data_IF_109666348139
#
_entry.id   IF_109666348139
#
_cell.length_a   1.000
_cell.length_b   1.000
_cell.length_c   1.000
_cell.angle_alpha   90.00
_cell.angle_beta   90.00
_cell.angle_gamma   90.00
#
_symmetry.space_group_name_H-M   'P 1'
#
loop_
_entity.id
_entity.type
_entity.pdbx_description
1 polymer ?
#
# COMPACT_ATOMS: atom_id res chain seq x y z
N UNK A 1 -18.08 40.65 -41.00
CA UNK A 1 -19.14 40.33 -40.22
C UNK A 1 -18.95 38.87 -39.87
N UNK A 2 -18.98 38.36 -38.37
CA UNK A 2 -18.39 36.71 -38.12
C UNK A 2 -20.17 36.77 -37.88
N UNK A 3 -20.55 35.77 -39.11
CA UNK A 3 -21.71 34.87 -39.27
C UNK A 3 -21.87 33.61 -38.20
N UNK A 4 -22.36 34.13 -37.20
CA UNK A 4 -22.52 32.94 -35.75
C UNK A 4 -23.98 31.77 -36.02
N UNK A 5 -22.89 30.48 -36.91
CA UNK A 5 -23.96 29.44 -36.62
C UNK A 5 -24.68 28.95 -35.75
N UNK A 6 -25.96 28.78 -36.21
CA UNK A 6 -27.34 28.57 -34.95
C UNK A 6 -26.90 27.17 -34.57
N UNK A 7 -26.08 26.73 -35.34
CA UNK A 7 -25.70 24.72 -34.32
C UNK A 7 -24.54 25.13 -33.76
N UNK A 8 -24.00 26.27 -33.74
CA UNK A 8 -22.47 26.75 -32.95
C UNK A 8 -23.23 27.51 -31.13
N UNK A 9 -24.25 28.00 -31.31
CA UNK A 9 -25.08 28.67 -30.25
C UNK A 9 -25.57 27.22 -29.65
N UNK A 10 -26.24 26.57 -30.42
CA UNK A 10 -26.58 25.54 -29.59
C UNK A 10 -25.68 24.27 -28.72
N UNK A 11 -24.78 24.39 -29.81
CA UNK A 11 -23.76 23.67 -28.86
C UNK A 11 -23.11 24.58 -27.38
N UNK A 12 -23.02 25.82 -27.61
CA UNK A 12 -22.47 26.78 -26.93
C UNK A 12 -23.12 26.35 -25.33
N UNK A 13 -24.35 26.50 -25.81
CA UNK A 13 -25.90 25.81 -24.45
C UNK A 13 -25.36 24.81 -23.87
N UNK A 14 -25.52 23.82 -24.62
CA UNK A 14 -25.17 22.65 -24.16
C UNK A 14 -24.15 22.36 -23.52
N UNK A 15 -23.12 22.82 -23.94
CA UNK A 15 -21.75 23.03 -23.07
C UNK A 15 -21.78 24.01 -21.32
N UNK A 16 -22.43 25.14 -21.66
CA UNK A 16 -22.88 25.45 -20.74
C UNK A 16 -23.44 25.10 -19.37
N UNK A 17 -24.59 24.30 -20.24
CA UNK A 17 -25.17 23.51 -18.98
C UNK A 17 -24.44 22.29 -17.94
N UNK A 18 -23.70 21.89 -18.73
CA UNK A 18 -22.73 20.72 -19.05
C UNK A 18 -21.57 21.22 -17.59
N UNK A 19 -21.41 22.60 -17.91
CA UNK A 19 -20.27 23.49 -16.91
C UNK A 19 -20.62 23.30 -16.07
N UNK A 20 -22.19 23.86 -15.67
CA UNK A 20 -22.70 24.17 -14.74
C UNK A 20 -22.74 23.07 -13.63
N UNK A 21 -23.78 22.09 -14.61
CA UNK A 21 -23.18 20.55 -13.79
C UNK A 21 -22.14 19.82 -12.67
N UNK A 22 -21.26 20.06 -14.08
CA UNK A 22 -19.86 19.56 -13.20
C UNK A 22 -19.22 20.93 -12.31
N UNK A 23 -20.00 22.41 -12.24
CA UNK A 23 -19.69 23.34 -10.87
C UNK A 23 -20.30 22.59 -9.82
N UNK A 24 -21.71 22.00 -9.96
CA UNK A 24 -23.00 21.52 -9.00
C UNK A 24 -22.16 20.30 -8.25
N UNK A 25 -21.31 19.45 -8.97
CA UNK A 25 -21.05 18.07 -8.47
C UNK A 25 -19.38 18.47 -7.70
N UNK A 26 -19.02 19.23 -8.09
CA UNK A 26 -17.52 19.90 -6.80
C UNK A 26 -17.44 20.13 -6.14
N UNK A 27 -18.44 21.51 -6.10
CA UNK A 27 -19.14 21.82 -4.86
C UNK A 27 -20.01 20.77 -3.90
N UNK A 28 -20.26 20.24 -4.45
CA UNK A 28 -20.64 18.80 -3.60
C UNK A 28 -20.19 17.83 -3.15
N UNK A 29 -18.97 17.38 -3.92
CA UNK A 29 -17.59 16.81 -3.22
C UNK A 29 -16.66 17.58 -2.36
N UNK A 30 -16.58 18.82 -2.61
CA UNK A 30 -15.96 19.86 -1.47
C UNK A 30 -16.75 19.84 -0.18
N UNK A 31 -17.69 20.07 -0.51
CA UNK A 31 -18.45 20.88 0.67
C UNK A 31 -18.78 19.48 1.51
N UNK A 32 -18.60 18.30 0.73
CA UNK A 32 -18.79 16.79 1.37
C UNK A 32 -17.89 16.79 2.69
N UNK A 33 -16.70 17.02 1.33
CA UNK A 33 -14.80 16.60 1.70
C UNK A 33 -14.62 17.69 3.72
N UNK A 34 -15.01 19.00 3.55
CA UNK A 34 -15.15 19.94 4.66
C UNK A 34 -15.88 19.44 5.58
N UNK A 35 -16.86 18.67 5.59
CA UNK A 35 -17.38 18.37 6.72
C UNK A 35 -16.79 16.77 7.55
N UNK A 36 -15.82 16.35 6.55
CA UNK A 36 -15.21 15.16 6.69
C UNK A 36 -13.87 15.81 7.41
N UNK A 37 -13.63 16.77 7.19
CA UNK A 37 -12.28 17.30 7.50
C UNK A 37 -12.67 17.88 9.17
N UNK A 38 -13.44 18.58 9.70
CA UNK A 38 -13.71 18.38 10.88
C UNK A 38 -13.76 17.06 11.72
N UNK A 39 -14.69 16.22 11.31
CA UNK A 39 -14.60 14.69 11.97
C UNK A 39 -13.22 14.09 12.52
N UNK A 40 -11.76 14.85 11.73
CA UNK A 40 -10.75 13.92 11.43
C UNK A 40 -9.74 15.13 12.50
N UNK A 41 -10.05 15.96 13.27
CA UNK A 41 -9.33 16.86 14.00
C UNK A 41 -9.56 16.79 15.65
N UNK A 42 -10.90 15.74 15.85
CA UNK A 42 -10.84 15.74 17.01
C UNK A 42 -10.54 14.34 17.44
N UNK A 43 -10.23 13.18 16.86
CA UNK A 43 -9.85 11.82 17.19
C UNK A 43 -8.24 11.76 17.36
N UNK A 44 -7.36 13.47 17.35
CA UNK A 44 -5.58 13.05 17.29
C UNK A 44 -5.56 13.12 19.19
N UNK A 45 -6.75 13.75 19.86
CA UNK A 45 -6.24 13.97 21.27
C UNK A 45 -6.30 13.03 22.20
N UNK A 46 -6.26 11.66 22.00
CA UNK A 46 -5.70 10.45 22.96
C UNK A 46 -4.33 10.70 22.82
N UNK A 47 -3.71 10.69 24.23
CA UNK A 47 -2.34 10.83 24.64
C UNK A 47 -2.39 9.35 24.92
N UNK A 48 -1.29 8.65 24.04
CA UNK A 48 -0.66 7.06 23.95
C UNK A 48 0.22 7.47 25.44
N UNK A 49 0.05 5.91 26.56
CA UNK A 49 0.37 6.05 28.02
C UNK A 49 2.06 6.17 27.21
N UNK A 50 2.74 6.95 28.46
CA UNK A 50 4.63 6.77 27.98
C UNK A 50 4.96 5.22 28.37
N UNK A 51 5.45 4.66 27.27
CA UNK A 51 6.16 3.52 27.39
C UNK A 51 7.56 3.63 28.34
N UNK A 52 7.23 2.49 29.58
CA UNK A 52 7.91 2.78 30.97
C UNK A 52 9.51 2.16 29.86
N UNK A 53 10.08 3.05 30.30
CA UNK A 53 12.08 2.07 30.86
C UNK A 53 12.35 1.18 29.76
N UNK A 54 12.83 1.65 29.27
CA UNK A 54 14.72 0.52 28.40
C UNK A 54 15.63 1.42 29.88
N UNK A 55 16.03 0.11 30.17
CA UNK A 55 17.09 0.17 30.77
C UNK A 55 18.73 0.43 30.37
N UNK A 56 18.93 1.94 30.45
CA UNK A 56 20.01 2.20 30.13
C UNK A 56 21.37 1.71 30.16
N UNK A 57 22.01 0.83 29.57
CA UNK A 57 23.57 0.79 30.13
C UNK A 57 23.67 -0.94 30.65
N UNK A 58 24.25 -1.95 29.88
CA UNK A 58 24.70 -3.00 29.74
C UNK A 58 26.61 -2.45 29.49
N UNK A 59 27.60 -2.15 30.55
CA UNK A 59 28.72 -1.97 30.10
C UNK A 59 29.65 -3.31 29.92
N UNK A 60 30.13 -2.75 29.05
CA UNK A 60 31.19 -3.78 28.27
C UNK A 60 31.94 -4.04 29.51
N UNK A 61 32.37 -5.30 30.25
CA UNK A 61 33.28 -5.68 31.15
C UNK A 61 34.55 -5.70 30.36
N UNK A 62 35.80 -4.53 30.54
CA UNK A 62 36.98 -5.40 30.66
C UNK A 62 37.26 -5.88 31.39
N UNK A 63 38.10 -6.96 31.17
CA UNK A 63 38.48 -8.39 31.95
C UNK A 63 38.85 -9.57 31.24
N UNK A 64 39.95 -9.49 30.22
CA UNK A 64 40.74 -10.29 29.91
C UNK A 64 41.53 -11.13 31.51
N UNK A 65 40.95 -11.85 31.92
CA UNK A 65 41.79 -12.74 32.86
C UNK A 65 42.30 -13.82 32.67
N UNK A 66 43.80 -14.01 32.49
CA UNK A 66 44.69 -15.19 31.95
C UNK A 66 44.50 -16.19 32.98
N UNK A 67 44.03 -17.62 32.80
CA UNK A 67 44.52 -18.67 33.78
C UNK A 67 43.03 -18.97 34.36
N UNK A 68 42.32 -20.08 33.65
CA UNK A 68 41.70 -21.24 34.09
C UNK A 68 41.94 -22.35 33.38
N UNK A 69 42.77 -23.45 33.91
CA UNK A 69 42.92 -24.43 32.90
C UNK A 69 40.83 -24.95 31.86
N UNK A 70 41.43 -25.32 31.02
CA UNK A 70 40.72 -25.96 30.02
C UNK A 70 40.26 -26.98 30.69
N UNK A 71 38.76 -26.85 31.51
CA UNK A 71 38.06 -28.03 31.82
C UNK A 71 37.34 -28.11 30.39
N UNK A 72 37.83 -29.49 30.40
CA UNK A 72 37.36 -30.55 28.57
C UNK A 72 35.95 -30.25 28.34
N UNK A 73 36.12 -29.62 27.23
CA UNK A 73 35.49 -29.70 26.02
C UNK A 73 33.94 -30.64 26.69
N UNK A 74 33.38 -30.52 27.38
CA UNK A 74 32.04 -31.41 27.14
C UNK A 74 31.41 -30.94 25.72
N UNK A 75 31.35 -31.87 24.78
CA UNK A 75 30.38 -32.20 23.67
C UNK A 75 29.13 -31.88 24.20
N UNK A 76 28.90 -31.01 24.62
CA UNK A 76 27.59 -30.81 24.87
C UNK A 76 26.86 -30.11 24.07
N UNK A 77 26.36 -31.31 23.07
CA UNK A 77 24.94 -31.15 22.76
C UNK A 77 25.03 -30.11 21.63
N UNK A 78 25.71 -30.57 20.28
CA UNK A 78 24.78 -29.76 19.19
C UNK A 78 23.93 -28.93 19.13
N UNK A 79 23.99 -27.24 19.38
CA UNK A 79 23.04 -26.74 20.11
C UNK A 79 22.15 -26.63 18.86
N UNK A 80 20.87 -27.79 18.68
CA UNK A 80 19.73 -27.84 18.00
C UNK A 80 19.38 -26.73 18.08
N UNK A 81 19.65 -26.62 16.45
CA UNK A 81 19.47 -24.72 15.86
C UNK A 81 17.78 -24.80 16.39
N UNK A 82 17.18 -23.75 17.19
CA UNK A 82 15.53 -23.76 17.54
C UNK A 82 15.37 -23.54 16.37
N UNK A 83 14.37 -23.98 15.31
CA UNK A 83 13.78 -23.84 14.47
C UNK A 83 12.50 -23.13 15.07
N UNK A 84 12.78 -21.95 14.69
CA UNK A 84 11.48 -21.15 15.27
C UNK A 84 9.76 -22.34 15.03
N UNK A 85 8.75 -22.09 15.86
CA UNK A 85 7.60 -22.65 16.22
C UNK A 85 6.64 -22.60 14.68
N UNK A 86 7.63 -21.22 13.72
CA UNK A 86 6.62 -21.05 12.75
C UNK A 86 7.76 -21.73 11.16
N UNK A 87 8.98 -21.52 11.50
CA UNK A 87 9.45 -21.90 10.30
C UNK A 87 9.43 -23.45 9.73
N UNK A 88 7.95 -23.25 8.96
CA UNK A 88 7.84 -24.32 7.72
C UNK A 88 6.44 -23.82 7.55
N UNK A 89 5.51 -23.60 8.62
CA UNK A 89 3.91 -23.36 8.57
C UNK A 89 3.51 -22.53 7.19
N UNK A 90 2.96 -23.04 6.57
CA UNK A 90 2.52 -22.42 5.52
C UNK A 90 1.27 -21.40 5.86
N UNK A 91 1.67 -19.63 5.20
CA UNK A 91 0.27 -19.06 5.83
C UNK A 91 -0.63 -19.48 5.12
N UNK A 92 -2.02 -19.23 5.55
CA UNK A 92 -2.77 -19.17 5.08
C UNK A 92 -3.07 -18.73 3.70
N UNK A 93 -3.43 -19.31 3.19
CA UNK A 93 -3.77 -19.08 1.54
C UNK A 93 -4.81 -17.83 1.43
N UNK A 94 -4.80 -16.62 0.61
CA UNK A 94 -5.78 -16.05 0.22
C UNK A 94 -7.10 -16.70 -0.45
N UNK A 95 -8.43 -15.84 -0.15
CA UNK A 95 -8.76 -16.58 -1.25
C UNK A 95 -8.86 -16.57 -3.04
N UNK A 96 -8.60 -15.56 -2.96
CA UNK A 96 -8.28 -15.21 -4.51
C UNK A 96 -7.00 -15.49 -4.85
N UNK A 97 -6.03 -16.30 -3.81
CA UNK A 97 -4.67 -16.47 -4.36
C UNK A 97 -3.46 -15.32 -4.34
N UNK A 98 -2.31 -14.98 -4.99
CA UNK A 98 -1.03 -14.03 -4.79
C UNK A 98 -1.69 -13.50 -5.81
N UNK A 99 -1.24 -11.89 -5.50
CA UNK A 99 -1.67 -10.74 -5.72
C UNK A 99 -0.94 -10.60 -7.01
N UNK A 100 0.47 -10.83 -7.23
CA UNK A 100 1.23 -11.05 -8.47
C UNK A 100 0.54 -11.45 -9.21
N UNK A 101 0.49 -12.34 -9.75
CA UNK A 101 -0.23 -12.80 -11.12
C UNK A 101 -1.42 -12.21 -11.23
N UNK A 102 -2.36 -11.67 -10.13
CA UNK A 102 -3.76 -11.11 -10.70
C UNK A 102 -3.05 -9.80 -11.29
N UNK A 103 -2.81 -8.96 -10.54
CA UNK A 103 -1.65 -7.72 -10.94
C UNK A 103 -1.49 -8.14 -12.47
N UNK A 104 -0.32 -8.90 -12.77
CA UNK A 104 0.45 -9.33 -13.96
C UNK A 104 -0.78 -9.54 -15.22
N UNK A 105 -1.73 -9.78 -14.32
CA UNK A 105 -2.95 -10.42 -16.00
C UNK A 105 -4.03 -9.20 -16.41
N UNK A 106 -4.11 -8.30 -15.13
CA UNK A 106 -4.53 -6.76 -15.29
C UNK A 106 -3.27 -6.22 -16.24
N UNK A 107 -2.66 -5.61 -16.01
CA UNK A 107 -1.10 -5.37 -16.72
C UNK A 107 -1.63 -5.86 -18.36
N UNK A 108 -1.13 -7.19 -18.75
CA UNK A 108 -1.37 -7.73 -19.48
C UNK A 108 -2.07 -7.32 -20.58
N UNK A 109 -3.48 -6.91 -19.94
CA UNK A 109 -5.07 -6.56 -20.98
C UNK A 109 -4.24 -4.99 -21.27
N UNK A 110 -4.08 -4.52 -20.51
CA UNK A 110 -4.31 -3.06 -20.25
C UNK A 110 -2.95 -3.06 -21.41
N UNK A 111 -1.62 -3.88 -22.28
CA UNK A 111 -0.84 -3.90 -23.04
C UNK A 111 0.29 -2.23 -22.53
N UNK A 112 0.06 -1.76 -21.42
CA UNK A 112 0.94 -0.48 -21.36
C UNK A 112 1.22 0.13 -19.71
N UNK A 113 1.78 0.93 -19.44
CA UNK A 113 2.18 1.22 -17.82
C UNK A 113 0.65 1.81 -17.41
N UNK A 114 0.20 0.98 -15.88
CA UNK A 114 -1.23 1.54 -15.46
C UNK A 114 -0.71 2.44 -13.74
N UNK A 115 -1.67 3.57 -13.53
CA UNK A 115 -1.58 3.77 -12.23
C UNK A 115 -2.28 2.76 -11.22
N UNK A 116 -1.70 3.07 -9.76
CA UNK A 116 -2.14 2.14 -9.18
C UNK A 116 -3.86 2.09 -9.10
N UNK A 117 -4.46 3.37 -9.03
CA UNK A 117 -6.17 3.51 -9.35
C UNK A 117 -6.74 2.25 -10.23
N UNK A 118 -5.92 2.34 -11.42
CA UNK A 118 -6.14 1.83 -12.36
C UNK A 118 -6.24 0.23 -12.53
N UNK A 119 -5.25 -0.27 -11.64
CA UNK A 119 -5.19 -1.61 -11.02
C UNK A 119 -6.11 -1.96 -10.54
N UNK A 120 -6.34 -1.12 -9.34
CA UNK A 120 -7.30 -1.44 -8.24
C UNK A 120 -8.31 -1.88 -9.07
N UNK A 121 -9.28 -1.22 -10.29
CA UNK A 121 -10.29 -1.08 -10.75
C UNK A 121 -10.42 -2.63 -11.48
N UNK A 122 -8.90 -2.71 -12.37
CA UNK A 122 -8.68 -4.21 -13.19
C UNK A 122 -8.95 -5.23 -12.03
N UNK A 123 -8.67 -4.96 -10.79
CA UNK A 123 -8.76 -6.13 -9.78
C UNK A 123 -9.74 -6.52 -9.59
N UNK A 124 -10.92 -4.88 -9.16
CA UNK A 124 -12.00 -5.36 -8.86
C UNK A 124 -12.51 -5.96 -10.16
N UNK A 125 -12.74 -5.91 -10.95
CA UNK A 125 -13.20 -6.33 -12.59
C UNK A 125 -12.84 -7.68 -12.52
N UNK A 126 -11.63 -7.81 -12.03
CA UNK A 126 -11.31 -9.60 -11.96
C UNK A 126 -11.83 -10.22 -10.60
N UNK A 127 -13.00 -9.81 -9.86
CA UNK A 127 -13.24 -10.30 -8.90
C UNK A 127 -12.27 -10.75 -7.49
N UNK A 128 -11.37 -9.84 -7.99
CA UNK A 128 -10.11 -10.53 -6.31
C UNK A 128 -10.81 -9.79 -4.84
N UNK A 129 -10.54 -10.90 -4.26
CA UNK A 129 -11.02 -10.58 -2.98
C UNK A 129 -10.10 -10.31 -2.18
N UNK A 130 -9.85 -9.15 -1.50
CA UNK A 130 -8.96 -8.53 -0.70
C UNK A 130 -9.43 -8.89 1.22
N UNK A 131 -8.13 -9.60 1.88
CA UNK A 131 -7.85 -9.82 3.04
C UNK A 131 -8.29 -8.30 3.98
N UNK A 132 -7.84 -7.15 3.34
CA UNK A 132 -7.28 -6.26 4.28
C UNK A 132 -8.57 -4.82 4.15
N UNK A 133 -8.92 -4.18 5.30
CA UNK A 133 -9.92 -3.10 4.52
C UNK A 133 -9.22 -1.96 4.14
N UNK A 134 -7.87 -1.71 3.65
CA UNK A 134 -7.63 -0.86 2.95
C UNK A 134 -6.61 -1.52 1.49
N UNK A 135 -7.85 -1.34 0.65
CA UNK A 135 -7.22 -2.41 -0.59
C UNK A 135 -6.08 -1.74 -1.62
N UNK A 136 -6.84 -0.44 -1.44
CA UNK A 136 -5.69 0.38 -2.12
C UNK A 136 -4.06 1.39 -1.70
N UNK A 137 -4.42 0.73 -0.15
CA UNK A 137 -3.15 1.11 -0.02
C UNK A 137 -2.14 0.21 0.42
N UNK A 138 -2.74 -0.94 0.89
CA UNK A 138 -2.00 -2.24 0.54
C UNK A 138 -1.64 -2.67 -1.23
N UNK A 139 -2.54 -2.27 -1.74
CA UNK A 139 -1.55 -2.72 -3.33
C UNK A 139 -0.24 -1.43 -3.46
N UNK A 140 -0.88 -0.10 -3.31
CA UNK A 140 0.04 0.89 -3.32
C UNK A 140 1.28 0.83 -2.51
N UNK A 141 1.68 -0.35 -1.62
CA UNK A 141 2.60 -0.70 -0.50
C UNK A 141 3.53 -1.77 -1.36
N UNK A 142 2.53 -2.65 -1.75
CA UNK A 142 3.07 -3.97 -2.48
C UNK A 142 3.53 -3.96 -3.89
N UNK A 143 3.21 -3.17 -4.66
CA UNK A 143 3.48 -3.41 -6.06
C UNK A 143 4.85 -3.09 -6.22
N UNK A 144 5.52 -1.92 -5.43
CA UNK A 144 7.00 -1.60 -5.27
C UNK A 144 7.68 -3.26 -5.54
N UNK A 145 7.02 -4.07 -4.37
CA UNK A 145 7.84 -5.34 -4.17
C UNK A 145 7.25 -6.46 -4.91
N UNK A 146 6.67 -6.88 -5.84
CA UNK A 146 5.43 -7.58 -6.33
C UNK A 146 6.69 -7.84 -7.57
N UNK A 147 7.20 -9.16 -8.26
CA UNK A 147 7.62 -9.92 -9.26
C UNK A 147 7.06 -9.26 -10.34
N UNK A 148 7.68 -9.30 -11.25
CA UNK A 148 7.08 -8.98 -12.56
C UNK A 148 6.18 -7.57 -13.17
N UNK A 149 6.71 -6.54 -12.08
CA UNK A 149 6.24 -5.41 -12.39
C UNK A 149 6.97 -4.37 -11.79
N UNK A 150 7.33 -3.52 -12.54
CA UNK A 150 8.46 -1.92 -12.15
C UNK A 150 8.21 -0.71 -12.22
N UNK A 151 8.60 -0.01 -11.59
CA UNK A 151 8.20 1.52 -11.30
C UNK A 151 8.85 2.10 -13.16
N UNK A 152 7.62 2.84 -13.77
CA UNK A 152 8.22 3.73 -14.88
C UNK A 152 8.11 4.75 -14.89
N UNK A 153 7.39 5.23 -14.06
CA UNK A 153 7.23 7.36 -13.33
C UNK A 153 6.45 7.23 -11.99
N UNK A 154 6.31 8.27 -11.62
CA UNK A 154 5.48 8.83 -10.86
C UNK A 154 4.42 7.65 -10.83
N UNK A 155 4.01 7.03 -9.83
CA UNK A 155 2.83 6.21 -9.70
C UNK A 155 2.25 5.50 -10.72
N UNK A 156 2.93 5.45 -11.66
CA UNK A 156 2.83 4.43 -12.92
C UNK A 156 3.98 3.25 -13.08
N UNK A 157 3.60 2.02 -13.15
CA UNK A 157 3.75 0.83 -13.31
C UNK A 157 3.52 -0.16 -14.30
N UNK A 158 4.70 -0.52 -14.51
CA UNK A 158 4.23 -1.03 -15.57
C UNK A 158 4.69 -2.97 -15.90
N UNK A 159 4.95 -4.07 -16.19
CA UNK A 159 5.09 -5.21 -16.76
C UNK A 159 6.59 -5.12 -16.91
N UNK A 160 7.42 -5.95 -16.17
CA UNK A 160 9.10 -5.84 -16.47
C UNK A 160 9.72 -7.24 -17.72
N UNK A 161 9.55 -6.38 -18.81
CA UNK A 161 9.94 -7.84 -19.59
C UNK A 161 11.28 -8.65 -19.38
#
# INVERSE_FOLDING_TARGET
>A
MLTINTSTLRRALDLQERIEGLQRELSRVLGKNAALSGLVGEVTGLSLPARRGRKPGRKKAAGRKAGRPAKKAAESGRGKKRTSPFKGKKRPSSPSGPLAPAVIKVMKRAGGPMNVDAVLQGLKNNKYVWNVSDPKKNLAARIYTLPGVKKVGPGLFALKK
#
